data_IF_190440580935
#
_entry.id   IF_190440580935
#
_cell.length_a   1.000
_cell.length_b   1.000
_cell.length_c   1.000
_cell.angle_alpha   90.00
_cell.angle_beta   90.00
_cell.angle_gamma   90.00
#
_symmetry.space_group_name_H-M   'P 1'
#
loop_
_entity.id
_entity.type
_entity.pdbx_description
1 polymer ?
#
# COMPACT_ATOMS: atom_id res chain seq x y z
N UNK A 1 20.02 7.18 -6.25
CA UNK A 1 18.98 5.94 -5.87
C UNK A 1 19.38 4.68 -5.86
N UNK A 2 19.67 4.22 -4.75
CA UNK A 2 19.46 2.46 -4.42
C UNK A 2 18.28 1.36 -4.94
N UNK A 3 18.55 0.43 -5.84
CA UNK A 3 18.09 -0.67 -6.27
C UNK A 3 16.29 -1.18 -5.35
N UNK A 4 16.84 -1.20 -3.56
CA UNK A 4 16.26 -1.04 -2.70
C UNK A 4 15.13 -0.47 -3.11
N UNK A 5 15.59 0.73 -2.84
CA UNK A 5 14.39 2.20 -2.77
C UNK A 5 13.77 1.70 -4.03
N UNK A 6 14.07 1.71 -5.25
CA UNK A 6 13.13 1.88 -6.54
C UNK A 6 11.92 0.87 -6.40
N UNK A 7 12.95 -0.27 -5.61
CA UNK A 7 11.40 -1.92 -5.53
C UNK A 7 10.48 -1.46 -4.27
N UNK A 8 10.72 -0.58 -3.72
CA UNK A 8 9.94 -0.50 -2.45
C UNK A 8 9.04 0.55 -3.42
N UNK A 9 9.54 1.97 -3.66
CA UNK A 9 8.85 2.81 -4.52
C UNK A 9 7.41 2.36 -5.31
N UNK A 10 7.97 1.15 -6.08
CA UNK A 10 7.06 0.64 -6.80
C UNK A 10 6.18 -0.48 -6.23
N UNK A 11 6.42 -1.33 -5.29
CA UNK A 11 5.58 -1.91 -4.51
C UNK A 11 5.00 -1.04 -3.88
N UNK A 12 4.90 0.38 -3.09
CA UNK A 12 3.92 1.18 -2.36
C UNK A 12 2.99 1.81 -3.33
N UNK A 13 3.54 1.73 -4.69
CA UNK A 13 2.27 2.76 -5.44
C UNK A 13 1.52 1.61 -6.10
N UNK A 14 1.78 0.34 -6.08
CA UNK A 14 0.99 -1.39 -6.37
C UNK A 14 0.43 -1.17 -5.34
N UNK A 15 0.36 -1.29 -4.38
CA UNK A 15 -0.47 -1.50 -2.88
C UNK A 15 -1.45 -0.18 -2.72
N UNK A 16 -1.22 1.20 -3.13
CA UNK A 16 -1.94 2.49 -2.94
C UNK A 16 -3.04 1.94 -4.11
N UNK A 17 -2.92 1.14 -5.40
CA UNK A 17 -3.48 1.35 -6.27
C UNK A 17 -5.07 0.20 -5.99
N UNK A 18 -3.88 -1.00 -5.67
CA UNK A 18 -4.82 -1.96 -4.58
C UNK A 18 -6.16 -1.29 -3.96
N UNK A 19 -5.76 -0.25 -2.77
CA UNK A 19 -6.63 0.57 -1.80
C UNK A 19 -7.42 1.08 -3.39
N UNK A 20 -7.32 1.69 -4.00
CA UNK A 20 -8.30 2.52 -4.70
C UNK A 20 -8.87 1.94 -5.17
N UNK A 21 -8.62 0.91 -5.73
CA UNK A 21 -9.63 -0.79 -6.31
C UNK A 21 -10.73 -0.70 -5.72
N UNK A 22 -10.08 -0.97 -3.99
CA UNK A 22 -10.67 -1.33 -3.31
C UNK A 22 -11.87 -0.28 -2.70
N UNK A 23 -11.46 0.65 -2.54
CA UNK A 23 -12.74 1.65 -2.37
C UNK A 23 -14.00 2.12 -3.94
N UNK A 24 -13.04 1.88 -4.54
CA UNK A 24 -14.09 1.99 -6.33
C UNK A 24 -14.80 0.71 -6.21
N UNK A 25 -14.89 -0.28 -5.99
CA UNK A 25 -15.54 -1.14 -6.32
C UNK A 25 -16.79 -1.24 -4.83
N UNK A 26 -16.17 -1.01 -3.47
CA UNK A 26 -17.25 -1.10 -2.26
C UNK A 26 -18.20 0.41 -2.39
N UNK A 27 -18.30 1.02 -3.41
CA UNK A 27 -18.96 2.06 -3.51
C UNK A 27 -19.43 3.40 -2.20
N UNK A 28 -18.19 3.52 -1.53
CA UNK A 28 -18.45 4.48 -0.36
C UNK A 28 -18.25 3.84 0.81
N UNK A 29 -18.61 2.43 1.21
CA UNK A 29 -18.19 1.80 2.40
C UNK A 29 -18.09 0.76 2.21
N UNK A 30 -16.60 0.03 3.10
CA UNK A 30 -16.20 -1.78 3.02
C UNK A 30 -17.48 -2.35 3.80
N UNK A 31 -17.49 -3.27 3.40
CA UNK A 31 -18.13 -4.50 4.47
C UNK A 31 -16.75 -5.29 5.20
N UNK A 32 -17.58 -6.13 5.63
CA UNK A 32 -16.44 -6.56 6.61
C UNK A 32 -14.93 -7.00 6.04
N UNK A 33 -15.70 -7.96 4.98
CA UNK A 33 -14.49 -8.51 4.52
C UNK A 33 -13.35 -8.07 3.75
N UNK A 34 -14.19 -6.54 3.00
CA UNK A 34 -13.14 -5.93 2.20
C UNK A 34 -12.66 -4.77 3.25
N UNK A 35 -12.97 -4.77 4.57
CA UNK A 35 -12.28 -3.87 5.89
C UNK A 35 -10.95 -4.90 6.25
N UNK A 36 -11.25 -6.01 6.48
CA UNK A 36 -9.88 -6.98 6.50
C UNK A 36 -9.27 -6.59 5.54
N UNK A 37 -9.62 -6.95 3.99
CA UNK A 37 -8.86 -6.56 3.10
C UNK A 37 -8.06 -5.14 3.26
N UNK A 38 -8.75 -4.11 3.23
CA UNK A 38 -7.95 -3.01 3.57
C UNK A 38 -6.92 -2.95 4.48
N UNK A 39 -7.42 -3.55 6.00
CA UNK A 39 -6.08 -3.65 7.07
C UNK A 39 -5.33 -3.85 6.52
N UNK A 40 -5.30 -5.31 5.29
CA UNK A 40 -3.91 -5.79 4.91
C UNK A 40 -3.00 -4.65 4.09
N UNK A 41 -3.88 -4.50 3.32
CA UNK A 41 -3.33 -3.47 2.46
C UNK A 41 -2.66 -2.63 2.80
N UNK A 42 -3.27 -2.02 4.24
CA UNK A 42 -2.86 -0.66 4.41
C UNK A 42 -1.66 -1.22 5.24
N UNK A 43 -1.50 -2.32 5.88
CA UNK A 43 -0.51 -2.39 6.57
C UNK A 43 1.05 -2.74 5.60
N UNK A 44 0.59 -3.68 5.03
CA UNK A 44 1.76 -4.03 3.48
C UNK A 44 2.12 -2.47 2.66
N UNK A 45 1.02 -1.37 2.57
CA UNK A 45 1.70 -0.18 2.27
C UNK A 45 2.52 0.87 2.88
N UNK A 46 1.58 0.65 4.87
CA UNK A 46 3.04 1.35 5.51
C UNK A 46 4.21 0.81 5.67
N UNK A 47 4.23 -0.65 5.37
CA UNK A 47 5.88 -1.40 5.45
C UNK A 47 6.35 -0.92 3.96
N UNK A 48 5.79 -0.65 2.81
CA UNK A 48 6.73 -1.10 1.79
C UNK A 48 6.87 1.06 1.70
N UNK A 49 6.56 2.16 2.00
CA UNK A 49 6.55 3.38 2.70
C UNK A 49 8.01 3.82 3.25
N UNK A 50 7.75 2.67 4.45
CA UNK A 50 9.05 2.73 5.32
C UNK A 50 10.26 2.17 5.05
N UNK A 51 10.42 1.32 4.14
CA UNK A 51 11.51 0.44 3.31
C UNK A 51 11.79 1.46 2.16
N UNK A 52 10.81 2.45 1.74
CA UNK A 52 11.15 3.68 0.56
C UNK A 52 12.14 4.87 1.25
N UNK A 53 11.61 5.06 2.39
CA UNK A 53 12.07 6.42 3.95
C UNK A 53 13.72 5.79 4.19
N UNK A 54 13.87 4.57 4.57
CA UNK A 54 15.44 4.27 5.05
C UNK A 54 16.44 4.59 4.29
N UNK A 55 16.86 5.34 3.64
CA UNK A 55 17.73 5.64 2.84
C UNK A 55 18.78 6.84 4.08
N UNK A 56 19.56 5.97 4.80
CA UNK A 56 20.35 6.61 5.80
C UNK A 56 21.32 8.21 5.29
N UNK A 57 21.13 8.72 6.39
CA UNK A 57 22.03 9.79 6.29
C UNK A 57 23.57 9.42 6.69
#
# INVERSE_FOLDING_TARGET
MSREAATHSVRSAELNEQIRALWARAGGRLDEQQRAEYERLVTAWAAAVRGDVTEPV
#
